data_IF_012824394258
#
_entry.id   IF_012824394258
#
_cell.length_a   1.000
_cell.length_b   1.000
_cell.length_c   1.000
_cell.angle_alpha   90.00
_cell.angle_beta   90.00
_cell.angle_gamma   90.00
#
_symmetry.space_group_name_H-M   'P 1'
#
loop_
_entity.id
_entity.type
_entity.pdbx_description
1 polymer ?
#
# COMPACT_ATOMS: atom_id res chain seq x y z
N UNK A 1 -12.42 9.76 7.55
CA UNK A 1 -11.04 9.51 7.82
C UNK A 1 -10.43 9.73 6.76
N UNK A 2 -9.96 10.60 6.27
CA UNK A 2 -8.98 10.51 4.50
C UNK A 2 -8.14 10.10 4.37
N UNK A 3 -7.22 9.85 5.57
CA UNK A 3 -5.86 9.32 5.74
C UNK A 3 -5.49 8.46 6.64
N UNK A 4 -4.72 6.78 6.18
CA UNK A 4 -4.57 5.75 7.13
C UNK A 4 -3.06 6.20 7.62
N UNK A 5 -2.47 5.31 8.14
CA UNK A 5 -0.82 5.23 8.90
C UNK A 5 -0.93 4.10 7.87
N UNK A 6 0.12 4.03 7.07
CA UNK A 6 0.50 2.51 6.40
C UNK A 6 1.23 2.22 6.90
N UNK A 7 2.31 2.60 7.77
CA UNK A 7 2.84 0.75 8.77
C UNK A 7 1.59 0.46 9.98
N UNK A 8 0.72 1.17 10.54
CA UNK A 8 -0.22 0.92 10.90
C UNK A 8 -0.95 -0.61 10.34
N UNK A 9 -1.56 0.03 9.52
CA UNK A 9 -2.22 -0.54 8.24
C UNK A 9 -1.49 -2.19 8.13
N UNK A 10 -0.60 -1.85 7.43
CA UNK A 10 0.94 -3.14 7.68
C UNK A 10 0.57 -4.11 9.03
N UNK A 11 0.83 -4.14 9.84
CA UNK A 11 1.05 -3.95 11.24
C UNK A 11 -0.63 -4.92 11.62
N UNK A 12 -1.80 -4.35 11.12
CA UNK A 12 -2.75 -4.95 11.46
C UNK A 12 -3.00 -6.24 10.68
N UNK A 13 -2.45 -6.33 9.35
CA UNK A 13 -2.89 -7.00 8.14
C UNK A 13 -2.30 -8.61 8.82
N UNK A 14 -2.72 -9.36 8.84
CA UNK A 14 -2.18 -10.70 8.97
C UNK A 14 -1.29 -11.18 7.83
N UNK A 15 0.01 -11.86 8.74
CA UNK A 15 1.39 -12.22 8.20
C UNK A 15 1.50 -13.06 6.95
N UNK A 16 0.74 -13.73 6.83
CA UNK A 16 0.04 -14.24 5.96
C UNK A 16 -0.82 -13.59 4.64
N UNK A 17 -1.50 -12.66 4.80
CA UNK A 17 -2.02 -12.05 3.87
C UNK A 17 -1.49 -10.84 3.55
N UNK A 18 -0.27 -10.43 4.19
CA UNK A 18 0.56 -9.24 4.05
C UNK A 18 1.13 -9.29 2.41
N UNK A 19 1.70 -9.96 1.87
CA UNK A 19 1.99 -10.05 0.51
C UNK A 19 0.62 -10.12 -0.55
N UNK A 20 -0.28 -10.51 0.11
CA UNK A 20 -1.70 -10.32 -1.19
C UNK A 20 -1.98 -8.77 -1.15
N UNK A 21 -2.14 -8.21 0.12
CA UNK A 21 -1.94 -7.02 0.21
C UNK A 21 -1.03 -5.84 -1.18
N UNK A 22 0.26 -6.13 -0.35
CA UNK A 22 1.31 -5.85 -1.54
C UNK A 22 1.12 -5.73 -2.90
N UNK A 23 0.82 -6.75 -3.33
CA UNK A 23 0.15 -7.49 -4.58
C UNK A 23 -1.01 -6.88 -4.91
N UNK A 24 -2.02 -6.39 -4.09
CA UNK A 24 -3.26 -5.55 -4.38
C UNK A 24 -3.17 -4.72 -4.41
N UNK A 25 -2.25 -3.56 -3.81
CA UNK A 25 -1.85 -2.45 -3.91
C UNK A 25 -1.24 -2.00 -5.17
N UNK A 26 -0.17 -2.34 -5.81
CA UNK A 26 0.40 -2.56 -6.75
C UNK A 26 -0.59 -2.93 -7.68
N UNK A 27 -1.79 -3.87 -8.17
CA UNK A 27 -2.36 -3.65 -8.89
C UNK A 27 -3.58 -2.47 -9.01
N UNK A 28 -3.69 -2.15 -8.08
CA UNK A 28 -4.51 -1.07 -8.21
C UNK A 28 -3.78 0.38 -8.50
N UNK A 29 -2.80 0.54 -8.30
CA UNK A 29 -1.87 1.65 -8.44
C UNK A 29 -1.10 1.72 -10.14
N UNK A 30 -0.94 0.49 -10.27
CA UNK A 30 0.01 -0.09 -11.74
C UNK A 30 -1.13 -1.43 -12.42
N UNK A 31 -2.28 -0.83 -13.00
CA UNK A 31 -2.61 -2.13 -13.61
C UNK A 31 -2.26 -2.13 -14.86
N UNK A 32 -1.74 -3.57 -15.19
CA UNK A 32 -1.22 -4.16 -16.20
C UNK A 32 0.56 -3.99 -16.50
N UNK A 33 1.08 -3.38 -15.35
CA UNK A 33 2.50 -3.61 -15.73
C UNK A 33 3.05 -4.68 -15.12
N UNK A 34 2.33 -5.66 -14.33
CA UNK A 34 3.36 -7.30 -14.50
C UNK A 34 1.57 -8.10 -13.73
N UNK A 35 2.26 -9.48 -13.94
CA UNK A 35 1.43 -10.02 -13.33
C UNK A 35 2.08 -10.44 -11.38
N UNK A 36 1.60 -9.31 -11.33
CA UNK A 36 2.19 -9.49 -9.07
C UNK A 36 1.79 -10.21 -8.38
N UNK A 37 1.36 -11.68 -8.93
CA UNK A 37 0.72 -12.95 -8.23
C UNK A 37 2.14 -13.95 -8.57
N UNK A 38 2.59 -14.10 -9.57
CA UNK A 38 3.96 -14.77 -9.85
C UNK A 38 5.31 -13.83 -9.41
N UNK A 39 5.34 -12.69 -8.87
CA UNK A 39 6.57 -11.96 -8.85
C UNK A 39 7.34 -12.17 -7.60
N UNK A 40 8.10 -11.66 -7.48
CA UNK A 40 9.54 -12.26 -6.17
C UNK A 40 8.93 -11.09 -5.34
N UNK A 41 8.66 -12.00 -3.95
CA UNK A 41 8.38 -10.60 -3.02
C UNK A 41 9.82 -9.96 -2.87
N UNK A 42 10.54 -9.75 -3.13
CA UNK A 42 11.66 -8.37 -3.56
C UNK A 42 11.46 -7.47 -4.21
N UNK A 43 11.06 -8.01 -5.28
CA UNK A 43 10.77 -6.91 -6.41
C UNK A 43 9.31 -6.46 -5.91
N UNK A 44 8.06 -6.80 -5.63
CA UNK A 44 6.93 -6.31 -4.94
C UNK A 44 7.33 -5.38 -3.85
N UNK A 45 8.06 -5.65 -2.78
CA UNK A 45 8.46 -4.56 -1.74
C UNK A 45 9.13 -3.24 -2.49
N UNK A 46 9.80 -3.44 -3.46
CA UNK A 46 10.74 -2.34 -4.10
C UNK A 46 9.83 -1.48 -4.83
N UNK A 47 8.78 -2.51 -5.66
CA UNK A 47 7.83 -1.63 -6.46
C UNK A 47 6.50 -0.77 -5.54
N UNK A 48 6.36 -1.14 -4.58
CA UNK A 48 5.49 -0.83 -3.19
C UNK A 48 5.75 0.42 -3.02
N UNK A 49 7.53 0.77 -2.83
CA UNK A 49 8.04 1.97 -1.75
C UNK A 49 8.26 2.57 -3.29
N UNK A 50 8.52 2.53 -4.67
CA UNK A 50 8.23 3.22 -5.77
C UNK A 50 6.99 3.91 -5.25
N UNK A 51 6.05 3.42 -5.52
CA UNK A 51 4.74 3.76 -5.73
C UNK A 51 4.16 4.95 -4.32
N UNK A 52 4.61 4.31 -3.21
CA UNK A 52 4.30 5.11 -2.25
C UNK A 52 5.23 6.68 -2.28
N UNK A 53 6.22 6.32 -2.69
CA UNK A 53 7.24 7.74 -3.52
C UNK A 53 6.31 8.78 -4.54
N UNK A 54 5.67 7.82 -5.04
CA UNK A 54 4.65 8.80 -6.45
C UNK A 54 3.89 9.01 -5.80
N UNK A 55 3.23 8.25 -5.05
CA UNK A 55 1.77 8.91 -4.40
C UNK A 55 2.10 10.12 -3.31
N UNK A 56 3.36 10.34 -3.13
CA UNK A 56 3.34 11.39 -2.23
C UNK A 56 3.93 12.69 -2.82
N UNK A 57 4.27 12.39 -4.39
CA UNK A 57 4.64 13.51 -5.23
C UNK A 57 2.78 13.88 -6.05
N UNK A 58 1.54 12.89 -5.92
CA UNK A 58 0.76 13.47 -6.15
C UNK A 58 -0.43 14.05 -5.31
N UNK A 59 0.35 14.19 -3.95
CA UNK A 59 -0.20 14.72 -2.47
C UNK A 59 -0.99 13.26 -2.08
N UNK A 60 -0.96 12.39 -2.47
CA UNK A 60 -1.77 11.22 -2.15
C UNK A 60 -1.23 10.43 -0.74
N UNK A 61 -0.29 10.76 -0.70
CA UNK A 61 0.88 10.16 0.72
C UNK A 61 1.81 11.33 1.68
N UNK A 62 1.70 11.06 2.28
CA UNK A 62 2.50 12.65 3.44
C UNK A 62 3.10 12.03 4.28
N UNK A 63 4.56 12.55 5.02
CA UNK A 63 4.97 11.79 5.83
C UNK A 63 5.47 12.79 6.51
N UNK A 64 4.25 12.83 8.15
CA UNK A 64 4.25 14.05 8.97
C UNK A 64 4.83 12.88 10.57
N UNK A 65 5.59 14.00 11.44
CA UNK A 65 6.06 13.15 12.72
C UNK A 65 6.46 11.93 12.60
N UNK A 66 7.05 11.81 11.55
CA UNK A 66 7.82 10.18 10.93
C UNK A 66 6.79 9.12 10.89
N UNK A 67 5.62 9.39 10.95
CA UNK A 67 4.59 8.72 10.12
C UNK A 67 4.11 8.55 8.76
N UNK A 68 4.34 7.76 7.75
CA UNK A 68 3.33 7.57 6.43
C UNK A 68 1.85 7.77 6.31
N UNK A 69 1.86 8.62 6.09
CA UNK A 69 0.05 8.67 6.07
C UNK A 69 -0.22 8.95 4.68
N UNK A 70 -0.97 7.94 4.23
CA UNK A 70 -1.69 7.38 3.00
C UNK A 70 -3.07 7.88 2.53
N UNK A 71 -3.68 7.92 1.48
CA UNK A 71 -4.80 8.39 1.37
C UNK A 71 -5.73 6.73 1.49
N UNK A 72 -7.14 7.26 1.71
CA UNK A 72 -7.89 6.19 2.06
C UNK A 72 -8.31 5.59 0.45
N UNK A 73 -8.79 6.09 -0.20
CA UNK A 73 -8.67 5.89 -1.46
C UNK A 73 -7.26 5.12 -2.30
N UNK A 74 -6.50 5.46 -2.11
CA UNK A 74 -5.42 5.32 -2.27
C UNK A 74 -5.17 3.30 -1.87
N UNK A 75 -5.71 3.12 -0.63
CA UNK A 75 -5.86 1.64 -0.37
C UNK A 75 -6.89 0.80 -0.74
N UNK A 76 -6.42 -0.56 -1.35
CA UNK A 76 -7.05 -1.31 -2.28
C UNK A 76 -8.28 -1.92 -0.87
N UNK A 77 -9.90 -1.55 -1.37
CA UNK A 77 -11.06 -1.81 -1.05
C UNK A 77 -10.88 -2.92 -0.31
N UNK A 78 -10.51 -3.96 -1.04
CA UNK A 78 -10.48 -5.70 0.00
C UNK A 78 -9.64 -5.60 1.50
N UNK A 79 -8.25 -4.38 1.64
CA UNK A 79 -7.54 -4.17 2.78
C UNK A 79 -8.39 -3.13 3.40
N UNK A 80 -9.27 -2.37 3.32
CA UNK A 80 -9.37 -1.29 3.93
C UNK A 80 -10.14 -1.47 5.13
N UNK A 81 -10.79 -2.68 5.30
CA UNK A 81 -10.61 -3.38 6.32
C UNK A 81 -10.23 -3.22 7.79
N UNK A 82 -8.60 -2.93 7.28
CA UNK A 82 -7.40 -3.12 8.17
C UNK A 82 -7.29 -1.62 8.74
N UNK A 83 -7.74 -0.41 7.89
CA UNK A 83 -7.42 0.92 8.00
C UNK A 83 -8.44 1.49 9.15
N UNK A 84 -9.03 1.36 9.25
CA UNK A 84 -10.62 1.62 9.96
C UNK A 84 -10.47 1.00 11.30
N UNK A 85 -9.20 0.81 11.71
CA UNK A 85 -8.68 -0.26 13.29
C UNK A 85 -8.45 1.00 14.13
#
# INVERSE_FOLDING_TARGET
MDWTDWHALEAAIPLDELPAFHRAFLAHHRPGEADWEGAFLRQVQGKVQATLKGLQREGRARLEGGTLWVSCEAIPEAFRRYADR
#
